data_IF_279526624096
#
_entry.id   IF_279526624096
#
_cell.length_a   1.000
_cell.length_b   1.000
_cell.length_c   1.000
_cell.angle_alpha   90.00
_cell.angle_beta   90.00
_cell.angle_gamma   90.00
#
_symmetry.space_group_name_H-M   'P 1'
#
loop_
_entity.id
_entity.type
_entity.pdbx_description
1 polymer ?
#
# COMPACT_ATOMS: atom_id res chain seq x y z
N UNK A 1 10.19 -0.81 -27.01
CA UNK A 1 9.52 0.15 -28.46
C UNK A 1 9.78 1.59 -28.69
N UNK A 2 9.83 2.39 -27.69
CA UNK A 2 10.02 3.48 -27.71
C UNK A 2 11.25 3.87 -28.21
N UNK A 3 12.68 3.12 -27.52
CA UNK A 3 13.78 3.41 -28.15
C UNK A 3 13.68 2.79 -29.67
N UNK A 4 13.50 1.47 -29.33
CA UNK A 4 12.96 1.48 -31.24
C UNK A 4 12.70 2.22 -32.46
N UNK A 5 11.70 3.63 -32.20
CA UNK A 5 10.57 3.98 -33.10
C UNK A 5 11.49 5.69 -32.88
N UNK A 6 12.57 6.01 -32.14
CA UNK A 6 13.29 7.06 -32.14
C UNK A 6 12.85 8.00 -31.75
N UNK A 7 11.63 7.88 -30.45
CA UNK A 7 11.08 8.54 -29.55
C UNK A 7 9.73 9.07 -30.32
N UNK A 8 9.45 8.48 -31.10
CA UNK A 8 8.09 7.91 -32.37
C UNK A 8 6.79 7.60 -31.34
N UNK A 9 5.85 8.30 -30.68
CA UNK A 9 5.07 7.74 -29.78
C UNK A 9 4.19 7.06 -30.29
N UNK A 10 4.00 7.53 -31.99
CA UNK A 10 2.67 6.65 -33.05
C UNK A 10 3.23 5.32 -33.53
N UNK A 11 4.69 5.06 -33.87
CA UNK A 11 5.39 4.43 -34.04
C UNK A 11 5.65 3.22 -33.13
N UNK A 12 5.90 3.70 -31.98
CA UNK A 12 6.67 2.86 -30.77
C UNK A 12 4.70 1.94 -30.38
N UNK A 13 4.23 2.78 -30.43
CA UNK A 13 2.45 2.29 -30.58
C UNK A 13 2.02 1.13 -31.60
N UNK A 14 2.21 1.31 -32.51
CA UNK A 14 2.14 0.32 -33.87
C UNK A 14 2.96 -0.67 -33.58
N UNK A 15 4.43 -0.78 -33.58
CA UNK A 15 5.16 -1.48 -32.75
C UNK A 15 4.71 -2.59 -31.54
N UNK A 16 3.67 -2.01 -30.67
CA UNK A 16 3.11 -2.64 -29.73
C UNK A 16 1.78 -3.46 -30.00
N UNK A 17 1.30 -3.32 -30.93
CA UNK A 17 0.69 -3.95 -31.93
C UNK A 17 0.64 -5.09 -31.93
N UNK A 18 2.04 -5.57 -32.29
CA UNK A 18 2.86 -6.95 -32.36
C UNK A 18 1.84 -7.88 -31.36
N UNK A 19 2.26 -7.73 -30.33
CA UNK A 19 1.90 -8.58 -28.86
C UNK A 19 0.65 -8.56 -28.74
N UNK A 20 0.10 -9.85 -29.21
CA UNK A 20 -1.13 -10.46 -28.96
C UNK A 20 -2.26 -10.27 -27.73
N UNK A 21 -1.16 -10.80 -26.63
CA UNK A 21 -1.90 -11.00 -25.30
C UNK A 21 -1.49 -9.41 -24.17
N UNK A 22 -1.06 -8.55 -24.78
CA UNK A 22 -1.06 -7.38 -24.30
C UNK A 22 -1.53 -6.32 -24.60
N UNK A 23 -1.79 -5.10 -23.46
CA UNK A 23 -2.79 -3.98 -23.55
C UNK A 23 -1.53 -2.89 -24.30
N UNK A 24 -2.01 -3.01 -25.85
CA UNK A 24 -1.34 -1.63 -26.13
C UNK A 24 -1.73 -0.10 -25.46
N UNK A 25 -0.29 0.58 -24.79
CA UNK A 25 0.04 1.36 -23.87
C UNK A 25 -0.90 2.88 -25.34
N UNK A 26 -1.77 3.33 -24.36
CA UNK A 26 -2.21 4.92 -25.27
C UNK A 26 -0.36 5.76 -25.15
N UNK A 27 -0.55 6.59 -26.75
CA UNK A 27 -0.01 7.47 -27.04
C UNK A 27 1.22 8.32 -25.55
N UNK A 28 0.07 8.41 -24.48
CA UNK A 28 0.06 9.74 -23.55
C UNK A 28 1.08 9.04 -22.64
N UNK A 29 1.29 7.50 -22.62
CA UNK A 29 1.80 6.76 -21.75
C UNK A 29 3.48 7.18 -22.14
N UNK A 30 3.39 7.07 -23.34
CA UNK A 30 5.26 7.55 -24.25
C UNK A 30 5.33 8.48 -23.52
N UNK A 31 4.63 9.70 -24.21
CA UNK A 31 4.99 11.19 -23.61
C UNK A 31 5.39 11.16 -22.22
N UNK A 32 4.71 10.98 -21.16
CA UNK A 32 4.86 11.35 -19.90
C UNK A 32 5.89 10.42 -19.08
N UNK A 33 6.12 9.32 -19.60
CA UNK A 33 7.36 8.42 -19.23
C UNK A 33 9.01 9.42 -20.07
N UNK A 34 8.24 9.32 -21.17
CA UNK A 34 10.19 10.05 -21.94
C UNK A 34 9.96 11.50 -21.07
N UNK A 35 9.10 12.44 -20.58
CA UNK A 35 8.99 13.60 -19.70
C UNK A 35 9.95 13.56 -18.37
N UNK A 36 9.10 12.28 -18.37
CA UNK A 36 9.79 12.37 -16.02
C UNK A 36 11.14 11.94 -16.60
N UNK A 37 11.64 10.42 -17.31
CA UNK A 37 12.92 10.60 -17.67
C UNK A 37 13.66 11.67 -17.84
N UNK A 38 13.31 12.69 -18.77
CA UNK A 38 14.36 13.98 -18.57
C UNK A 38 14.06 14.41 -17.47
N UNK A 39 13.19 14.60 -17.09
CA UNK A 39 12.87 15.54 -15.52
C UNK A 39 13.62 15.32 -14.28
N UNK A 40 13.17 13.81 -13.98
CA UNK A 40 14.18 13.19 -12.84
C UNK A 40 14.73 11.83 -12.89
N UNK A 41 15.50 11.77 -14.54
CA UNK A 41 16.30 10.81 -14.75
C UNK A 41 15.49 9.37 -14.02
N UNK A 42 14.56 9.35 -13.61
CA UNK A 42 14.18 7.66 -13.06
C UNK A 42 12.20 7.94 -13.85
N UNK A 43 12.24 6.23 -14.22
CA UNK A 43 11.27 5.95 -14.40
C UNK A 43 9.93 5.42 -13.44
N UNK A 44 10.76 5.80 -11.89
CA UNK A 44 9.93 5.37 -10.84
C UNK A 44 8.43 6.50 -10.94
N UNK A 45 7.17 5.87 -10.20
CA UNK A 45 6.84 6.77 -10.38
C UNK A 45 6.77 7.69 -8.66
N UNK A 46 6.51 8.64 -8.61
CA UNK A 46 6.49 9.96 -7.44
C UNK A 46 5.81 9.01 -6.84
N UNK A 47 6.89 8.44 -5.43
CA UNK A 47 5.83 7.67 -4.31
C UNK A 47 6.11 8.85 -3.07
N UNK A 48 6.50 10.23 -3.52
CA UNK A 48 5.98 11.26 -2.40
C UNK A 48 4.59 11.43 -2.40
N UNK A 49 3.25 11.57 -3.19
CA UNK A 49 2.18 11.90 -3.13
C UNK A 49 1.24 10.20 -3.34
N UNK A 50 2.29 9.33 -2.69
CA UNK A 50 0.91 8.03 -2.53
C UNK A 50 1.73 7.54 -1.47
N UNK A 51 1.84 8.52 -0.64
CA UNK A 51 1.17 8.20 1.22
C UNK A 51 -0.66 8.39 0.27
N UNK A 52 -0.82 6.90 0.23
CA UNK A 52 -2.33 6.71 0.49
C UNK A 52 -2.92 7.11 1.76
N UNK A 53 -3.17 8.02 1.96
CA UNK A 53 -3.80 8.89 3.61
C UNK A 53 -3.91 8.03 4.23
N UNK A 54 -2.69 7.77 5.10
CA UNK A 54 -2.64 7.29 6.68
C UNK A 54 -3.51 7.99 7.66
N UNK A 55 -3.52 9.34 7.40
CA UNK A 55 -4.05 9.88 8.02
C UNK A 55 -4.98 10.58 8.25
N UNK A 56 -6.03 9.17 7.62
CA UNK A 56 -7.24 8.83 8.01
C UNK A 56 -6.79 7.67 9.23
N UNK A 57 -6.19 7.42 9.70
CA UNK A 57 -5.31 7.02 11.29
C UNK A 57 -6.25 7.91 12.10
N UNK A 58 -7.41 7.90 12.71
CA UNK A 58 -8.01 8.04 13.56
C UNK A 58 -7.53 7.79 15.03
N UNK A 59 -6.85 8.42 15.40
CA UNK A 59 -5.78 7.88 16.78
C UNK A 59 -6.67 7.17 17.54
N UNK A 60 -7.79 8.16 18.28
CA UNK A 60 -9.07 7.62 18.76
C UNK A 60 -9.55 6.25 18.73
N UNK A 61 -9.39 6.00 17.65
CA UNK A 61 -10.39 4.65 17.25
C UNK A 61 -9.44 3.89 17.36
N UNK A 62 -8.45 4.16 16.91
CA UNK A 62 -6.81 3.16 17.51
C UNK A 62 -7.00 2.58 19.24
N UNK A 63 -6.91 3.44 20.06
CA UNK A 63 -7.08 3.75 21.38
C UNK A 63 -8.37 2.94 22.16
N UNK A 64 -9.45 3.92 20.97
CA UNK A 64 -10.81 3.14 21.69
C UNK A 64 -10.59 2.02 21.54
N UNK A 65 -10.27 0.60 20.24
CA UNK A 65 -10.10 -0.88 20.18
C UNK A 65 -8.92 -1.10 20.94
N UNK A 66 -7.76 -0.83 21.72
CA UNK A 66 -7.21 -1.47 22.22
C UNK A 66 -7.62 -1.36 23.40
N UNK A 67 -7.98 -0.40 23.95
CA UNK A 67 -8.82 -0.33 25.30
C UNK A 67 -9.78 -1.04 25.92
N UNK A 68 -10.81 -1.36 24.44
CA UNK A 68 -11.73 -2.72 24.16
C UNK A 68 -11.47 -3.87 25.10
N UNK A 69 -10.19 -4.28 24.19
CA UNK A 69 -9.23 -5.54 24.34
C UNK A 69 -8.56 -5.80 25.42
N UNK A 70 -7.93 -4.51 25.95
CA UNK A 70 -7.72 -4.56 27.34
C UNK A 70 -8.82 -4.75 28.43
N UNK A 71 -10.09 -3.92 28.55
CA UNK A 71 -11.00 -4.39 29.29
C UNK A 71 -11.37 -5.90 29.22
N UNK A 72 -11.55 -6.38 27.70
CA UNK A 72 -12.03 -7.75 27.42
C UNK A 72 -11.34 -8.19 26.79
N UNK A 73 -10.81 -9.49 27.00
CA UNK A 73 -9.29 -10.23 26.06
C UNK A 73 -10.30 -10.91 25.41
N UNK A 74 -11.44 -11.56 25.78
CA UNK A 74 -12.47 -12.67 24.95
C UNK A 74 -12.97 -11.87 24.09
N UNK A 75 -13.15 -10.77 23.81
CA UNK A 75 -14.50 -10.21 22.45
C UNK A 75 -13.74 -10.64 20.93
N UNK A 76 -14.65 -11.23 20.40
CA UNK A 76 -14.92 -11.58 19.02
C UNK A 76 -14.95 -10.35 17.78
N UNK A 77 -14.13 -10.50 17.26
CA UNK A 77 -13.67 -9.79 16.13
C UNK A 77 -15.40 -8.96 15.14
N UNK A 78 -16.31 -10.05 14.89
CA UNK A 78 -17.26 -9.78 15.23
C UNK A 78 -18.06 -8.08 15.65
N UNK A 79 -17.69 -8.41 17.22
CA UNK A 79 -18.55 -7.58 18.11
C UNK A 79 -18.25 -6.39 17.83
N UNK A 80 -16.97 -6.16 17.71
CA UNK A 80 -16.16 -4.84 17.55
C UNK A 80 -16.46 -4.13 16.00
N UNK A 81 -16.65 -4.66 14.99
CA UNK A 81 -16.97 -4.50 13.81
C UNK A 81 -18.12 -3.84 13.74
N UNK A 82 -19.25 -4.45 14.51
CA UNK A 82 -20.11 -3.41 14.53
C UNK A 82 -20.30 -2.11 15.10
N UNK A 83 -19.78 -2.19 16.10
CA UNK A 83 -19.69 -1.05 17.09
C UNK A 83 -19.27 0.38 15.92
N UNK A 84 -17.56 -0.36 15.07
CA UNK A 84 -16.66 0.41 14.73
C UNK A 84 -16.91 0.66 13.05
N UNK A 85 -17.86 -0.31 12.35
CA UNK A 85 -18.01 0.28 11.20
C UNK A 85 -17.14 -0.30 9.79
N UNK A 86 -15.78 -0.42 10.69
CA UNK A 86 -14.66 -0.50 9.45
C UNK A 86 -13.82 -1.64 10.05
N UNK A 87 -14.54 -3.11 9.15
CA UNK A 87 -13.27 -4.42 9.79
C UNK A 87 -12.02 -4.31 9.54
N UNK A 88 -11.89 -3.41 8.19
CA UNK A 88 -10.36 -3.40 7.22
C UNK A 88 -9.21 -2.58 8.16
N UNK A 89 -9.70 -2.20 9.88
CA UNK A 89 -8.98 -1.07 10.05
C UNK A 89 -9.08 -1.73 11.34
N UNK A 90 -9.92 -2.30 11.87
CA UNK A 90 -9.67 -3.07 12.79
C UNK A 90 -8.76 -4.12 12.96
N UNK A 91 -8.94 -4.93 11.88
CA UNK A 91 -8.06 -5.82 11.65
C UNK A 91 -6.59 -5.69 11.87
N UNK A 92 -6.30 -4.38 11.04
CA UNK A 92 -4.80 -4.20 11.16
C UNK A 92 -4.37 -3.30 12.35
N UNK A 93 -5.19 -3.18 13.24
CA UNK A 93 -4.84 -2.51 14.80
C UNK A 93 -4.87 -4.17 15.42
N UNK A 94 -5.68 -4.87 15.77
CA UNK A 94 -5.54 -6.22 16.13
C UNK A 94 -4.53 -6.66 15.83
N UNK A 95 -3.70 -7.17 14.75
CA UNK A 95 -2.63 -7.29 13.58
C UNK A 95 -1.72 -6.96 14.32
N UNK A 96 -1.18 -5.70 14.54
CA UNK A 96 -0.37 -4.80 15.42
C UNK A 96 -0.12 -5.20 16.63
N UNK A 97 -1.31 -4.79 17.30
CA UNK A 97 -0.85 -5.34 18.73
C UNK A 97 -0.36 -6.76 18.94
N UNK A 98 -0.89 -8.20 18.11
CA UNK A 98 -0.49 -9.29 18.50
C UNK A 98 0.90 -9.54 18.02
N UNK A 99 1.16 -8.74 16.78
CA UNK A 99 2.83 -8.99 16.90
C UNK A 99 3.65 -8.29 17.68
N UNK A 100 3.02 -6.96 18.10
CA UNK A 100 3.90 -6.12 19.82
C UNK A 100 3.89 -7.11 20.42
N UNK A 101 2.41 -7.86 20.81
CA UNK A 101 2.67 -8.71 22.01
C UNK A 101 3.61 -9.80 22.18
N UNK A 102 3.67 -10.62 20.87
CA UNK A 102 4.35 -11.74 20.64
C UNK A 102 6.03 -11.23 20.74
N UNK A 103 6.36 -10.24 20.42
CA UNK A 103 7.97 -9.59 20.32
C UNK A 103 8.03 -9.11 21.17
N UNK A 104 7.11 -8.59 22.37
CA UNK A 104 7.42 -8.51 23.91
C UNK A 104 7.62 -9.77 24.65
N UNK A 105 6.54 -10.99 24.50
CA UNK A 105 7.13 -12.01 24.94
C UNK A 105 8.46 -12.49 24.53
N UNK A 106 8.96 -12.74 23.52
CA UNK A 106 10.27 -13.22 22.94
C UNK A 106 11.00 -12.41 23.40
N UNK A 107 10.95 -10.91 23.62
CA UNK A 107 12.34 -10.06 23.74
C UNK A 107 12.46 -10.44 25.49
N UNK A 108 11.51 -10.82 26.36
CA UNK A 108 11.22 -10.95 27.80
C UNK A 108 11.97 -12.47 28.06
N UNK A 109 11.60 -13.53 27.19
CA UNK A 109 12.10 -14.84 27.70
C UNK A 109 14.10 -14.35 27.01
N UNK A 110 14.18 -14.12 26.00
CA UNK A 110 16.05 -13.76 25.73
C UNK A 110 16.12 -12.65 26.69
N UNK A 111 15.87 -11.87 27.78
CA UNK A 111 16.63 -11.55 28.02
C UNK A 111 16.76 -11.72 29.63
N UNK A 112 16.08 -12.75 29.91
CA UNK A 112 16.58 -13.88 31.52
C UNK A 112 16.96 -15.18 31.09
N UNK A 113 17.88 -15.30 29.91
CA UNK A 113 19.14 -16.46 29.87
C UNK A 113 20.51 -15.83 29.87
#
# INVERSE_FOLDING_TARGET
MYGRANGNCSKAQHFYQIFPQRRCPAIIIFISIHRRFRETGSFLPSIFNRECNKNIRTPAIEEQVIRRIEENPRFSMRQITLEMQNVSQLWRIMNKAFFLSQDAIINYHNNHQ
#
